data_IF_913593974706
#
_entry.id   IF_913593974706
#
_cell.length_a   1.000
_cell.length_b   1.000
_cell.length_c   1.000
_cell.angle_alpha   90.00
_cell.angle_beta   90.00
_cell.angle_gamma   90.00
#
_symmetry.space_group_name_H-M   'P 1'
#
loop_
_entity.id
_entity.type
_entity.pdbx_description
1 polymer ?
#
# COMPACT_ATOMS: atom_id res chain seq x y z
N UNK A 1 42.27 16.97 36.15
CA UNK A 1 42.35 15.55 35.33
C UNK A 1 41.48 14.59 34.99
N UNK A 2 40.36 14.38 35.91
CA UNK A 2 38.87 13.76 35.94
C UNK A 2 38.41 14.23 34.55
N UNK A 3 37.90 15.67 34.50
CA UNK A 3 37.16 16.09 33.17
C UNK A 3 38.14 15.75 32.45
N UNK A 4 38.83 16.21 31.87
CA UNK A 4 39.99 15.27 30.72
C UNK A 4 39.96 14.27 30.31
N UNK A 5 39.75 13.36 31.67
CA UNK A 5 39.66 11.73 31.01
C UNK A 5 38.27 11.13 30.57
N UNK A 6 37.27 12.02 31.24
CA UNK A 6 35.98 12.28 31.02
C UNK A 6 35.54 12.48 29.19
N UNK A 7 36.29 13.28 28.59
CA UNK A 7 36.32 13.70 27.28
C UNK A 7 36.99 12.92 26.31
N UNK A 8 38.09 12.31 26.90
CA UNK A 8 38.79 11.13 26.18
C UNK A 8 37.68 9.63 25.81
N UNK A 9 37.20 9.46 26.78
CA UNK A 9 36.55 8.89 27.04
C UNK A 9 35.11 8.81 26.26
N UNK A 10 34.57 9.63 26.26
CA UNK A 10 33.41 9.81 25.36
C UNK A 10 33.89 10.12 23.61
N UNK A 11 34.86 10.49 23.43
CA UNK A 11 35.27 10.65 22.49
C UNK A 11 36.12 9.24 21.18
N UNK A 12 36.46 8.42 22.52
CA UNK A 12 36.93 6.52 21.96
C UNK A 12 35.21 6.09 21.65
N UNK A 13 34.28 6.22 22.65
CA UNK A 13 32.92 5.97 22.17
C UNK A 13 32.32 6.62 21.11
N UNK A 14 32.44 7.81 20.69
CA UNK A 14 31.89 8.62 19.77
C UNK A 14 32.67 7.74 18.40
N UNK A 15 34.13 8.22 18.16
CA UNK A 15 34.90 7.29 17.18
C UNK A 15 34.39 5.58 16.70
N UNK A 16 33.98 5.23 18.13
CA UNK A 16 33.61 3.35 17.53
C UNK A 16 32.50 3.66 17.16
N UNK A 17 31.63 4.23 17.66
CA UNK A 17 29.95 4.56 17.30
C UNK A 17 30.20 4.96 15.81
N UNK A 18 31.08 6.22 15.28
CA UNK A 18 31.19 6.23 13.63
C UNK A 18 31.43 5.21 12.94
N UNK A 19 32.66 4.35 13.43
CA UNK A 19 32.97 3.36 12.62
C UNK A 19 32.19 1.93 12.55
N UNK A 20 31.12 2.09 13.30
CA UNK A 20 30.19 0.70 13.37
C UNK A 20 28.36 1.66 12.09
N UNK A 21 28.90 2.88 11.83
CA UNK A 21 28.18 3.32 11.31
C UNK A 21 28.44 3.35 9.65
N UNK A 22 29.59 3.81 9.74
CA UNK A 22 30.32 3.66 8.29
C UNK A 22 30.39 2.22 7.44
N UNK A 23 30.50 0.95 8.55
CA UNK A 23 30.24 0.00 8.42
C UNK A 23 28.75 -0.59 7.62
N UNK A 24 28.14 0.36 8.40
CA UNK A 24 26.66 -0.20 7.88
C UNK A 24 26.59 0.61 6.78
N UNK A 25 26.77 1.40 6.54
CA UNK A 25 27.10 2.28 5.05
C UNK A 25 27.45 1.71 3.47
N UNK A 26 28.97 1.09 3.91
CA UNK A 26 29.18 0.42 3.41
C UNK A 26 28.53 -1.14 3.13
N UNK A 27 27.70 -1.95 4.07
CA UNK A 27 27.06 -3.18 3.81
C UNK A 27 25.71 -2.66 3.16
N UNK A 28 24.96 -0.86 3.04
CA UNK A 28 23.87 -0.86 2.26
C UNK A 28 24.51 -0.77 1.00
N UNK A 29 25.62 -0.40 0.34
CA UNK A 29 26.04 -0.05 -0.80
C UNK A 29 26.29 -1.64 -1.37
N UNK A 30 26.84 -2.48 -0.55
CA UNK A 30 26.92 -3.71 -1.31
C UNK A 30 25.63 -4.47 -1.54
N UNK A 31 24.83 -4.15 -0.78
CA UNK A 31 23.34 -4.72 -1.16
C UNK A 31 22.98 -4.00 -2.11
N UNK A 32 22.54 -2.90 -2.70
CA UNK A 32 22.55 -2.21 -3.49
C UNK A 32 22.70 -2.59 -4.78
N UNK A 33 24.45 -2.89 -4.65
CA UNK A 33 25.30 -3.32 -5.73
C UNK A 33 24.75 -4.46 -6.49
N UNK A 34 24.35 -5.68 -5.07
CA UNK A 34 23.40 -6.99 -5.44
C UNK A 34 22.34 -6.79 -5.78
N UNK A 35 21.50 -5.82 -5.49
CA UNK A 35 20.10 -5.75 -5.87
C UNK A 35 20.10 -4.78 -7.16
N UNK A 36 20.91 -4.50 -7.69
CA UNK A 36 21.58 -3.89 -8.91
C UNK A 36 21.67 -5.11 -10.37
N UNK A 37 22.57 -5.66 -9.57
CA UNK A 37 22.87 -6.93 -10.72
C UNK A 37 21.85 -8.28 -10.67
N UNK A 38 21.29 -8.46 -9.86
CA UNK A 38 20.21 -9.40 -9.80
C UNK A 38 19.04 -9.03 -10.42
N UNK A 39 18.81 -7.48 -10.63
CA UNK A 39 17.72 -7.01 -11.46
C UNK A 39 18.07 -7.01 -13.16
N UNK A 40 19.47 -6.86 -13.12
CA UNK A 40 20.44 -6.81 -15.02
C UNK A 40 20.12 -8.42 -15.36
N UNK A 41 20.36 -9.15 -14.31
CA UNK A 41 20.31 -10.58 -14.92
C UNK A 41 18.79 -11.06 -14.99
N UNK A 42 17.75 -10.40 -14.01
CA UNK A 42 16.79 -11.00 -14.34
C UNK A 42 15.83 -10.58 -15.71
N UNK A 43 16.35 -9.02 -16.60
CA UNK A 43 15.76 -8.75 -16.90
C UNK A 43 17.01 -9.27 -18.85
N UNK A 44 17.66 -9.91 -18.34
CA UNK A 44 18.88 -10.97 -19.48
C UNK A 44 17.62 -11.92 -19.61
N UNK A 45 17.29 -12.79 -18.26
CA UNK A 45 16.51 -13.96 -18.69
C UNK A 45 15.43 -13.62 -18.90
N UNK A 46 14.63 -12.67 -18.93
CA UNK A 46 13.06 -11.85 -19.68
C UNK A 46 13.48 -12.36 -21.12
N UNK A 47 14.59 -11.50 -21.44
CA UNK A 47 14.58 -11.42 -22.94
C UNK A 47 15.08 -13.04 -23.50
N UNK A 48 16.05 -13.32 -22.75
CA UNK A 48 16.20 -15.03 -23.15
C UNK A 48 14.75 -16.19 -22.99
N UNK A 49 13.57 -15.76 -22.46
CA UNK A 49 12.24 -16.45 -22.95
C UNK A 49 11.83 -15.92 -23.86
N UNK A 50 11.38 -14.52 -23.69
CA UNK A 50 11.27 -13.98 -25.17
C UNK A 50 11.26 -14.89 -26.48
N UNK A 51 12.99 -14.78 -26.31
CA UNK A 51 13.76 -15.41 -27.86
C UNK A 51 13.15 -16.73 -27.68
N UNK A 52 13.47 -17.69 -26.85
CA UNK A 52 13.08 -19.31 -26.63
C UNK A 52 11.42 -19.12 -27.29
N UNK A 53 10.61 -18.51 -26.86
CA UNK A 53 8.90 -18.43 -27.10
C UNK A 53 9.42 -17.98 -28.75
N UNK A 54 9.65 -17.40 -29.29
CA UNK A 54 9.49 -16.67 -30.31
C UNK A 54 10.17 -17.89 -31.33
N UNK A 55 11.19 -18.37 -31.01
CA UNK A 55 12.04 -19.52 -31.31
C UNK A 55 10.83 -21.13 -31.23
N UNK A 56 10.40 -21.12 -30.72
CA UNK A 56 9.19 -22.49 -30.17
C UNK A 56 7.96 -21.79 -31.29
N UNK A 57 7.72 -20.49 -31.25
CA UNK A 57 7.03 -20.36 -31.93
C UNK A 57 6.81 -20.31 -33.67
N UNK A 58 8.12 -20.16 -34.17
CA UNK A 58 8.67 -20.56 -35.36
C UNK A 58 8.48 -21.89 -35.88
N UNK A 59 9.43 -22.72 -34.56
CA UNK A 59 9.49 -24.37 -34.90
C UNK A 59 8.15 -24.76 -34.87
N UNK A 60 6.95 -24.55 -34.16
CA UNK A 60 5.34 -24.98 -34.09
C UNK A 60 4.86 -24.51 -35.64
N UNK A 61 5.00 -23.19 -36.25
CA UNK A 61 4.67 -22.79 -37.32
C UNK A 61 5.16 -23.90 -38.50
N UNK A 62 6.56 -24.12 -38.51
CA UNK A 62 7.09 -25.24 -39.63
C UNK A 62 6.62 -26.26 -39.46
N UNK A 63 6.21 -27.06 -38.08
CA UNK A 63 5.39 -27.90 -38.53
C UNK A 63 4.58 -28.48 -38.79
N UNK A 64 3.45 -26.92 -38.18
CA UNK A 64 2.09 -26.53 -38.76
C UNK A 64 2.08 -26.94 -40.12
N UNK A 65 3.32 -26.46 -41.05
CA UNK A 65 2.99 -26.50 -42.70
C UNK A 65 3.06 -28.26 -43.09
N UNK A 66 3.55 -28.89 -42.29
CA UNK A 66 3.94 -30.56 -42.68
C UNK A 66 2.51 -31.24 -41.87
N UNK A 67 1.85 -30.47 -41.34
CA UNK A 67 0.42 -31.34 -40.90
C UNK A 67 -0.55 -31.26 -41.14
N UNK A 68 -0.78 -30.33 -42.25
CA UNK A 68 -2.21 -30.21 -42.65
C UNK A 68 -3.25 -30.95 -43.04
N UNK A 69 -5.01 -31.00 -42.78
CA UNK A 69 -5.26 -31.70 -43.22
C UNK A 69 -6.40 -31.66 -44.21
N UNK A 70 -6.83 -31.74 -45.19
CA UNK A 70 -7.68 -31.80 -45.91
C UNK A 70 -9.21 -32.57 -45.30
N UNK A 71 -10.32 -31.58 -45.54
CA UNK A 71 -11.34 -32.06 -45.18
C UNK A 71 -12.60 -31.58 -46.35
N UNK A 72 -13.32 -31.95 -46.46
CA UNK A 72 -14.24 -31.82 -47.26
C UNK A 72 -16.00 -31.38 -45.84
N UNK A 73 -16.05 -30.27 -45.77
CA UNK A 73 -16.88 -29.52 -45.42
C UNK A 73 -18.28 -30.23 -45.43
N UNK A 74 -18.99 -30.98 -44.35
CA UNK A 74 -20.45 -31.54 -44.57
C UNK A 74 -21.27 -30.65 -43.84
N UNK A 75 -21.11 -29.46 -43.12
CA UNK A 75 -22.51 -28.73 -42.55
C UNK A 75 -22.42 -27.26 -43.89
N UNK A 76 -24.37 -27.27 -43.66
CA UNK A 76 -24.71 -26.22 -44.47
C UNK A 76 -24.46 -25.24 -43.87
N UNK A 77 -24.27 -24.79 -42.91
CA UNK A 77 -24.33 -23.45 -42.37
C UNK A 77 -22.31 -23.68 -42.26
N UNK A 78 -21.71 -23.82 -42.24
CA UNK A 78 -20.11 -23.13 -41.91
C UNK A 78 -19.64 -22.39 -42.41
N UNK A 79 -18.89 -21.91 -41.78
CA UNK A 79 -18.32 -20.15 -41.62
C UNK A 79 -16.99 -20.47 -41.04
N UNK A 80 -16.24 -19.31 -41.74
CA UNK A 80 -14.86 -18.86 -41.22
C UNK A 80 -14.84 -17.55 -40.83
N UNK A 81 -13.98 -17.64 -39.73
CA UNK A 81 -13.63 -15.56 -39.21
C UNK A 81 -12.21 -15.47 -39.66
N UNK A 82 -12.03 -14.50 -40.66
CA UNK A 82 -10.86 -13.52 -41.10
C UNK A 82 -10.61 -12.84 -39.97
N UNK A 83 -9.22 -13.25 -40.25
CA UNK A 83 -8.26 -12.49 -38.85
C UNK A 83 -8.40 -12.55 -37.39
N UNK A 84 -9.59 -12.97 -36.57
CA UNK A 84 -10.08 -12.98 -35.75
C UNK A 84 -11.55 -13.82 -35.64
N UNK A 85 -11.88 -15.01 -34.59
CA UNK A 85 -13.19 -15.26 -33.98
C UNK A 85 -13.94 -14.13 -33.89
N UNK A 86 -15.12 -14.67 -34.05
CA UNK A 86 -16.53 -13.41 -33.50
C UNK A 86 -16.45 -12.03 -33.14
N UNK A 87 -15.18 -11.62 -34.09
CA UNK A 87 -14.93 -10.20 -34.05
C UNK A 87 -14.39 -9.66 -35.60
N UNK A 88 -13.84 -10.83 -36.61
CA UNK A 88 -13.71 -10.37 -38.10
C UNK A 88 -14.33 -10.81 -39.01
N UNK A 89 -14.61 -10.37 -40.52
CA UNK A 89 -15.50 -10.78 -41.01
C UNK A 89 -15.71 -12.27 -41.37
N UNK A 90 -16.56 -12.80 -41.37
CA UNK A 90 -17.16 -13.78 -41.66
C UNK A 90 -17.53 -14.26 -43.24
N UNK A 91 -16.69 -15.42 -43.37
CA UNK A 91 -16.86 -15.76 -44.83
C UNK A 91 -17.58 -17.74 -44.96
N UNK A 92 -18.90 -17.32 -45.70
CA UNK A 92 -19.50 -18.94 -45.58
C UNK A 92 -18.74 -19.49 -46.19
N UNK A 93 -18.99 -20.81 -45.80
CA UNK A 93 -17.93 -22.22 -46.72
C UNK A 93 -19.17 -23.10 -47.41
N UNK A 94 -19.33 -23.49 -48.36
CA UNK A 94 -20.58 -24.09 -48.65
C UNK A 94 -20.20 -25.95 -48.77
N UNK A 95 -21.42 -26.30 -48.23
CA UNK A 95 -21.62 -27.50 -48.01
C UNK A 95 -20.93 -27.91 -49.61
N UNK A 96 -19.68 -29.02 -49.24
CA UNK A 96 -19.03 -30.21 -49.86
C UNK A 96 -17.74 -29.43 -50.40
N UNK A 97 -17.67 -28.39 -50.02
CA UNK A 97 -16.68 -27.51 -50.35
C UNK A 97 -14.82 -27.88 -49.26
N UNK A 98 -13.93 -28.17 -49.75
CA UNK A 98 -12.64 -28.67 -49.66
C UNK A 98 -11.91 -27.51 -48.81
N UNK A 99 -11.87 -27.93 -47.27
CA UNK A 99 -10.98 -27.06 -46.17
C UNK A 99 -9.77 -27.77 -45.72
N UNK A 100 -8.96 -26.36 -45.82
CA UNK A 100 -7.63 -27.55 -44.91
C UNK A 100 -7.62 -27.19 -43.92
N UNK A 101 -7.34 -27.92 -42.86
CA UNK A 101 -6.99 -27.17 -41.08
C UNK A 101 -5.29 -27.58 -40.84
N UNK A 102 -5.34 -26.74 -40.01
CA UNK A 102 -4.27 -26.96 -39.10
C UNK A 102 -4.34 -26.59 -37.82
N UNK A 103 -3.80 -27.64 -36.93
CA UNK A 103 -3.45 -27.65 -35.60
C UNK A 103 -3.27 -26.38 -35.03
N UNK A 104 -3.99 -25.17 -35.05
CA UNK A 104 -3.83 -24.62 -34.23
C UNK A 104 -5.03 -23.55 -33.85
N UNK A 105 -5.38 -23.43 -32.30
CA UNK A 105 -6.93 -23.20 -32.30
C UNK A 105 -6.36 -21.84 -31.28
N UNK A 106 -7.54 -20.78 -31.29
CA UNK A 106 -7.81 -19.93 -30.60
C UNK A 106 -9.36 -20.29 -30.13
N UNK A 107 -9.09 -20.31 -28.84
CA UNK A 107 -10.40 -20.69 -27.55
C UNK A 107 -10.56 -22.01 -28.32
N UNK A 108 -12.44 -22.32 -29.02
CA UNK A 108 -13.02 -23.50 -29.30
C UNK A 108 -13.06 -23.40 -30.91
N UNK A 109 -11.92 -22.38 -31.77
CA UNK A 109 -11.88 -22.13 -33.20
C UNK A 109 -10.31 -22.53 -33.72
N UNK A 110 -10.64 -23.42 -34.65
CA UNK A 110 -9.58 -24.21 -35.61
C UNK A 110 -8.77 -22.85 -36.55
N UNK A 111 -7.34 -23.20 -36.82
CA UNK A 111 -7.51 -22.59 -37.82
C UNK A 111 -7.30 -23.20 -39.10
N UNK A 112 -8.27 -22.51 -40.06
CA UNK A 112 -8.23 -23.17 -41.56
C UNK A 112 -7.94 -22.60 -42.89
N UNK A 113 -7.79 -23.10 -43.62
CA UNK A 113 -7.55 -22.25 -45.20
C UNK A 113 -8.81 -22.54 -46.50
N UNK A 114 -9.08 -21.77 -46.64
CA UNK A 114 -10.14 -21.93 -47.62
C UNK A 114 -9.88 -21.22 -49.11
N UNK A 115 -9.91 -21.44 -50.35
CA UNK A 115 -9.41 -20.49 -51.28
C UNK A 115 -8.47 -19.59 -51.06
N UNK A 116 -7.08 -20.11 -50.84
CA UNK A 116 -6.27 -19.17 -50.37
C UNK A 116 -6.37 -18.14 -48.66
N UNK A 117 -7.34 -18.63 -48.81
CA UNK A 117 -8.33 -17.02 -47.36
C UNK A 117 -8.01 -18.10 -46.04
N UNK A 118 -7.14 -17.24 -45.34
CA UNK A 118 -6.83 -18.36 -44.25
C UNK A 118 -8.19 -17.28 -43.07
N UNK A 119 -8.35 -18.33 -42.28
CA UNK A 119 -9.19 -17.88 -41.20
C UNK A 119 -9.69 -18.65 -40.17
N UNK A 120 -10.59 -18.57 -38.73
CA UNK A 120 -10.68 -19.85 -38.07
C UNK A 120 -12.46 -20.35 -38.36
N UNK A 121 -12.54 -21.51 -38.21
CA UNK A 121 -13.56 -22.27 -37.78
C UNK A 121 -13.90 -23.22 -36.48
N UNK A 122 -15.46 -22.66 -36.30
CA UNK A 122 -15.57 -23.29 -35.21
C UNK A 122 -15.76 -24.77 -34.70
N UNK A 123 -15.61 -25.03 -34.09
CA UNK A 123 -15.14 -27.11 -33.67
C UNK A 123 -16.56 -27.03 -33.65
N UNK A 124 -17.81 -26.74 -33.53
CA UNK A 124 -19.55 -27.08 -34.28
C UNK A 124 -19.29 -27.22 -35.34
N UNK A 125 -18.75 -26.68 -36.51
CA UNK A 125 -18.76 -27.06 -38.26
C UNK A 125 -18.10 -27.74 -38.26
N UNK A 126 -17.48 -29.08 -38.09
CA UNK A 126 -16.42 -29.44 -38.37
C UNK A 126 -16.76 -31.22 -37.72
N UNK A 127 -16.67 -32.56 -38.02
CA UNK A 127 -16.36 -33.52 -37.42
C UNK A 127 -15.05 -34.08 -36.79
N UNK A 128 -14.93 -33.81 -35.42
CA UNK A 128 -13.51 -34.23 -34.79
C UNK A 128 -13.13 -35.94 -34.87
N UNK A 129 -14.48 -36.25 -35.47
CA UNK A 129 -13.76 -38.10 -36.04
C UNK A 129 -13.21 -38.23 -36.83
N UNK A 130 -11.46 -38.76 -36.91
CA UNK A 130 -10.67 -39.27 -37.35
C UNK A 130 -9.60 -37.82 -37.87
N UNK A 131 -10.09 -36.71 -36.88
CA UNK A 131 -8.60 -36.09 -36.98
C UNK A 131 -7.95 -36.73 -36.13
N UNK A 132 -6.33 -36.36 -36.16
CA UNK A 132 -5.20 -37.15 -35.82
C UNK A 132 -5.03 -36.60 -34.46
N UNK A 133 -4.79 -37.65 -33.34
CA UNK A 133 -4.60 -37.17 -31.83
C UNK A 133 -4.08 -35.58 -31.48
N UNK A 134 -3.07 -35.24 -32.34
CA UNK A 134 -2.63 -33.91 -32.38
C UNK A 134 -3.79 -32.65 -32.39
N UNK A 135 -4.52 -32.61 -32.94
CA UNK A 135 -5.38 -31.65 -33.61
C UNK A 135 -6.55 -31.81 -31.82
N UNK A 136 -6.18 -32.63 -30.79
CA UNK A 136 -6.85 -32.90 -30.13
C UNK A 136 -6.11 -32.13 -29.20
N UNK A 137 -4.69 -32.42 -28.53
CA UNK A 137 -4.10 -31.99 -28.02
C UNK A 137 -3.78 -30.18 -28.26
N UNK A 138 -3.73 -30.08 -29.40
CA UNK A 138 -4.03 -28.29 -29.89
C UNK A 138 -5.17 -28.02 -29.21
N UNK A 139 -6.24 -27.98 -29.15
CA UNK A 139 -7.23 -27.60 -28.77
C UNK A 139 -6.97 -27.51 -27.21
N UNK A 140 -6.92 -28.32 -26.46
CA UNK A 140 -7.08 -28.89 -25.27
C UNK A 140 -6.18 -27.77 -24.11
N UNK A 141 -4.53 -27.56 -25.33
CA UNK A 141 -3.68 -26.17 -25.31
C UNK A 141 -4.69 -24.84 -25.43
N UNK A 142 -4.97 -24.78 -26.09
CA UNK A 142 -5.49 -23.77 -26.72
C UNK A 142 -6.64 -22.73 -25.04
N UNK A 143 -7.30 -24.17 -24.62
CA UNK A 143 -8.35 -23.84 -23.38
C UNK A 143 -7.82 -23.53 -22.56
N UNK A 144 -6.50 -24.39 -22.19
CA UNK A 144 -5.86 -24.21 -21.13
C UNK A 144 -4.99 -22.88 -21.08
N UNK A 145 -4.58 -21.98 -21.90
CA UNK A 145 -3.92 -20.72 -21.99
C UNK A 145 -5.30 -20.12 -21.56
N UNK A 146 -6.08 -19.92 -22.47
CA UNK A 146 -7.33 -18.87 -22.25
C UNK A 146 -7.71 -18.50 -20.60
N UNK A 147 -7.64 -19.92 -19.89
CA UNK A 147 -8.15 -20.50 -18.42
C UNK A 147 -6.88 -19.48 -17.62
N UNK A 148 -5.78 -19.51 -17.99
CA UNK A 148 -4.71 -19.44 -17.66
C UNK A 148 -5.03 -17.70 -17.67
N UNK A 149 -4.67 -17.05 -18.53
CA UNK A 149 -4.34 -15.58 -19.21
C UNK A 149 -5.67 -14.84 -18.49
N UNK A 150 -6.97 -15.59 -18.42
CA UNK A 150 -8.10 -14.83 -17.54
C UNK A 150 -7.57 -14.88 -15.86
N UNK A 151 -7.04 -16.20 -15.66
CA UNK A 151 -7.03 -15.58 -14.05
C UNK A 151 -5.41 -14.53 -14.17
N UNK A 152 -4.67 -14.75 -14.56
CA UNK A 152 -3.66 -13.13 -14.37
C UNK A 152 -3.68 -12.53 -14.56
N UNK A 153 -5.15 -11.46 -15.69
CA UNK A 153 -6.04 -10.53 -15.42
C UNK A 153 -6.78 -10.46 -14.08
N UNK A 154 -7.53 -11.32 -13.56
CA UNK A 154 -8.13 -11.16 -12.49
C UNK A 154 -6.99 -11.15 -11.54
N UNK A 155 -5.87 -11.70 -10.81
CA UNK A 155 -5.04 -11.40 -10.48
C UNK A 155 -4.11 -10.25 -10.28
N UNK A 156 -3.84 -9.76 -11.88
CA UNK A 156 -3.25 -8.11 -11.74
C UNK A 156 -4.40 -7.22 -11.36
N UNK A 157 -5.89 -7.25 -11.41
CA UNK A 157 -6.48 -6.05 -11.06
C UNK A 157 -6.54 -6.30 -9.24
N UNK A 158 -6.86 -7.61 -9.18
CA UNK A 158 -5.95 -7.68 -7.55
C UNK A 158 -5.17 -7.13 -6.79
N UNK A 159 -4.12 -7.18 -7.42
CA UNK A 159 -2.85 -6.48 -7.32
C UNK A 159 -2.86 -5.02 -6.65
N UNK A 160 -3.68 -4.28 -8.47
CA UNK A 160 -3.75 -3.40 -8.27
C UNK A 160 -4.66 -2.32 -7.49
N UNK A 161 -5.67 -2.96 -6.57
CA UNK A 161 -6.62 -2.76 -5.99
C UNK A 161 -5.80 -2.61 -4.47
N UNK A 162 -5.04 -3.68 -3.92
CA UNK A 162 -3.88 -3.68 -3.13
C UNK A 162 -3.11 -2.70 -2.61
N UNK A 163 -2.45 -2.20 -3.70
CA UNK A 163 -1.45 -1.48 -3.83
C UNK A 163 -2.17 0.08 -3.51
N UNK A 164 -3.79 0.01 -3.96
CA UNK A 164 -4.18 1.13 -3.79
C UNK A 164 -4.73 1.36 -2.25
N UNK A 165 -4.75 0.79 -1.77
CA UNK A 165 -5.33 0.12 -0.05
C UNK A 165 -3.83 0.26 0.70
N UNK A 166 -3.02 -0.14 0.01
CA UNK A 166 -1.74 0.31 0.94
C UNK A 166 -1.17 1.38 1.03
N UNK A 167 -1.42 2.41 0.01
CA UNK A 167 -0.91 3.67 -0.56
C UNK A 167 -1.84 4.67 0.60
N UNK A 168 -3.21 4.42 0.61
CA UNK A 168 -4.03 5.16 1.44
C UNK A 168 -3.99 4.74 2.65
N UNK A 169 -3.73 3.63 3.60
CA UNK A 169 -3.11 3.09 4.54
C UNK A 169 -2.07 3.69 5.09
N UNK A 170 -0.86 4.24 3.89
CA UNK A 170 0.12 5.07 4.49
C UNK A 170 0.30 5.83 4.87
N UNK A 171 -0.97 6.94 4.21
CA UNK A 171 -1.53 8.24 4.47
C UNK A 171 -2.21 8.70 5.40
N UNK A 172 -2.82 8.07 5.81
CA UNK A 172 -3.61 7.84 7.40
C UNK A 172 -2.34 7.67 8.25
N UNK A 173 -1.63 6.70 8.23
CA UNK A 173 -0.80 6.74 9.46
C UNK A 173 0.25 8.04 9.52
N UNK A 174 0.93 8.36 7.98
CA UNK A 174 1.74 9.49 8.40
C UNK A 174 0.93 10.53 8.92
N UNK A 175 0.05 11.01 8.61
CA UNK A 175 -0.70 12.12 8.77
C UNK A 175 -0.92 11.83 10.46
N UNK A 176 -1.44 10.69 10.73
CA UNK A 176 -1.44 10.57 12.56
C UNK A 176 -0.43 10.34 13.00
N UNK A 177 0.87 10.22 12.51
CA UNK A 177 2.29 10.25 13.07
C UNK A 177 2.50 11.77 13.15
N UNK A 178 2.44 12.69 12.60
CA UNK A 178 2.49 14.07 12.18
C UNK A 178 1.57 14.67 13.56
N UNK A 179 -0.05 14.44 13.53
CA UNK A 179 -0.78 14.85 14.62
C UNK A 179 -0.14 14.55 15.48
N UNK A 180 0.05 13.41 16.24
CA UNK A 180 1.20 13.12 17.70
C UNK A 180 2.28 13.84 17.87
N UNK A 181 3.18 14.14 16.76
CA UNK A 181 4.58 15.05 16.86
C UNK A 181 3.94 16.67 17.17
N UNK A 182 2.66 17.12 16.41
CA UNK A 182 2.55 18.14 17.16
C UNK A 182 2.06 18.43 18.14
N UNK A 183 1.03 17.12 19.02
CA UNK A 183 0.68 17.61 20.06
C UNK A 183 1.80 17.32 21.16
N UNK A 184 3.02 16.50 20.66
CA UNK A 184 3.94 16.33 21.65
C UNK A 184 4.66 18.14 21.57
N UNK A 185 4.77 18.35 20.02
CA UNK A 185 5.78 20.01 20.67
C UNK A 185 4.72 21.20 20.89
N UNK A 186 3.51 20.89 21.38
CA UNK A 186 2.40 21.91 21.74
C UNK A 186 2.57 21.79 23.43
N UNK A 187 2.80 20.44 23.83
CA UNK A 187 2.93 19.62 25.65
C UNK A 187 4.53 20.49 25.99
N UNK A 188 5.56 20.28 24.80
CA UNK A 188 6.91 20.71 25.71
C UNK A 188 6.92 22.45 25.59
N UNK A 189 5.91 23.00 24.62
CA UNK A 189 5.92 24.47 24.68
C UNK A 189 5.13 25.01 25.73
N UNK A 190 3.65 24.39 26.42
CA UNK A 190 3.12 24.52 27.47
C UNK A 190 4.20 24.28 28.83
N UNK A 191 5.16 23.08 28.62
CA UNK A 191 6.06 23.03 29.64
C UNK A 191 6.83 24.32 29.85
N UNK A 192 7.34 24.64 29.07
CA UNK A 192 8.51 25.74 28.78
C UNK A 192 7.90 27.10 29.20
N UNK A 193 6.75 27.24 28.86
CA UNK A 193 6.13 28.82 29.36
C UNK A 193 6.13 28.37 30.51
N UNK A 194 5.48 27.55 31.13
CA UNK A 194 5.56 27.46 32.86
C UNK A 194 6.51 27.84 33.28
N UNK A 195 7.53 26.47 33.32
CA UNK A 195 8.60 27.21 33.74
C UNK A 195 9.11 28.42 33.80
N UNK A 196 9.08 28.76 33.10
CA UNK A 196 9.99 30.09 32.82
C UNK A 196 9.42 31.49 33.66
N UNK A 197 7.75 31.30 33.47
CA UNK A 197 7.08 32.44 34.06
C UNK A 197 6.88 32.25 35.58
N UNK A 198 6.41 30.43 36.63
CA UNK A 198 7.00 30.03 37.59
C UNK A 198 7.83 29.79 38.60
N UNK A 199 8.53 29.71 37.45
CA UNK A 199 10.12 28.66 38.19
C UNK A 199 9.68 27.25 37.91
N UNK A 200 11.01 26.71 38.17
CA UNK A 200 10.91 24.71 37.72
C UNK A 200 9.76 24.18 38.51
N UNK A 201 9.99 24.43 40.08
CA UNK A 201 9.35 23.61 41.08
C UNK A 201 7.37 23.61 40.84
N UNK A 202 7.27 25.12 40.59
CA UNK A 202 5.94 25.38 40.60
C UNK A 202 5.65 25.44 39.74
N UNK A 203 5.67 25.57 37.85
CA UNK A 203 5.15 25.45 37.07
C UNK A 203 5.46 23.80 36.62
N UNK A 204 6.12 22.71 37.32
CA UNK A 204 5.55 21.64 36.80
C UNK A 204 4.41 21.27 38.05
N UNK A 205 4.25 21.90 39.12
CA UNK A 205 2.79 21.25 40.12
C UNK A 205 1.43 22.49 38.77
N UNK A 206 1.76 23.28 38.77
CA UNK A 206 0.86 23.89 37.92
C UNK A 206 0.24 23.04 36.57
N UNK A 207 1.42 22.39 36.04
CA UNK A 207 1.53 21.68 34.20
C UNK A 207 0.93 20.79 35.06
N UNK A 208 1.16 19.98 35.97
CA UNK A 208 0.54 18.96 36.36
C UNK A 208 -1.30 19.30 37.05
N UNK A 209 -1.63 20.50 36.98
CA UNK A 209 -3.35 20.21 37.29
C UNK A 209 -3.35 20.72 38.49
N UNK A 210 -2.28 20.33 39.77
CA UNK A 210 -1.38 21.05 41.01
C UNK A 210 -2.29 22.54 41.32
N UNK A 211 -2.95 22.39 42.86
CA UNK A 211 -3.85 23.54 43.28
C UNK A 211 -3.13 23.74 44.84
N UNK A 212 -2.33 24.79 45.48
CA UNK A 212 -2.09 24.57 46.53
C UNK A 212 -2.65 25.36 47.32
N UNK A 213 -2.56 25.72 48.69
CA UNK A 213 -2.85 27.11 49.86
C UNK A 213 -1.89 28.09 49.20
N UNK A 214 -2.05 29.14 49.32
CA UNK A 214 -1.00 30.51 48.95
C UNK A 214 -0.96 30.72 47.27
N UNK A 215 -1.67 29.89 46.72
CA UNK A 215 -1.43 29.94 45.02
C UNK A 215 -2.28 31.45 44.33
N UNK A 216 -1.99 32.08 43.60
CA UNK A 216 -2.45 33.25 43.29
C UNK A 216 -3.88 33.12 41.86
N UNK A 217 -4.71 33.60 41.89
CA UNK A 217 -5.69 33.45 40.74
C UNK A 217 -5.11 33.22 39.50
N UNK A 218 -3.90 33.73 39.25
CA UNK A 218 -3.69 33.07 37.80
C UNK A 218 -2.75 32.02 37.57
N UNK A 219 -2.32 31.57 38.53
CA UNK A 219 -1.63 30.15 38.87
C UNK A 219 -2.94 29.18 39.14
N UNK A 220 -3.60 29.07 39.68
CA UNK A 220 -4.91 28.69 39.59
C UNK A 220 -5.35 28.40 38.25
N UNK A 221 -5.45 29.54 37.77
CA UNK A 221 -6.03 29.44 36.22
C UNK A 221 -4.95 29.04 35.30
N UNK A 222 -3.64 29.12 34.93
CA UNK A 222 -2.71 27.98 34.39
C UNK A 222 -2.80 26.63 34.81
N UNK A 223 -3.36 26.16 36.35
CA UNK A 223 -3.11 25.16 36.21
C UNK A 223 -4.49 24.37 35.71
N UNK A 224 -5.36 25.02 36.32
CA UNK A 224 -6.96 24.43 35.79
C UNK A 224 -7.67 24.80 34.83
N UNK A 225 -7.34 26.25 34.27
CA UNK A 225 -8.37 26.91 33.40
C UNK A 225 -9.47 27.66 34.16
N UNK A 226 -10.34 27.90 33.35
CA UNK A 226 -10.88 29.47 34.00
C UNK A 226 -12.48 28.59 34.58
N UNK A 227 -12.54 28.97 35.58
CA UNK A 227 -13.58 28.11 36.53
C UNK A 227 -15.17 28.41 35.13
N UNK A 228 -15.73 27.43 35.78
CA UNK A 228 -17.64 27.03 35.09
C UNK A 228 -17.98 27.98 36.05
N UNK A 229 -18.21 28.55 37.10
CA UNK A 229 -18.64 30.04 38.04
C UNK A 229 -17.79 30.40 39.09
N UNK A 230 -18.00 31.59 39.30
CA UNK A 230 -17.31 32.11 40.06
C UNK A 230 -18.51 32.97 41.29
N UNK A 231 -18.25 32.67 42.38
CA UNK A 231 -19.26 33.30 43.53
C UNK A 231 -18.31 34.40 44.12
N UNK A 232 -18.88 35.66 43.95
CA UNK A 232 -18.00 36.83 44.57
C UNK A 232 -18.28 37.11 45.76
N UNK A 233 -17.84 37.60 47.31
CA UNK A 233 -18.68 38.27 48.25
C UNK A 233 -17.27 39.76 48.49
N UNK A 234 -17.89 40.79 48.48
CA UNK A 234 -17.06 41.87 49.09
C UNK A 234 -17.17 42.52 49.85
N UNK A 235 -16.48 42.40 51.27
CA UNK A 235 -16.59 43.34 52.11
C UNK A 235 -15.55 44.78 52.07
N UNK A 236 -16.23 45.22 53.16
CA UNK A 236 -15.51 46.77 53.34
C UNK A 236 -13.84 46.90 53.26
N UNK A 237 -13.19 45.66 53.76
CA UNK A 237 -11.52 45.23 54.41
C UNK A 237 -10.75 44.24 52.81
N UNK A 238 -12.08 43.63 52.42
CA UNK A 238 -11.33 42.81 51.36
C UNK A 238 -12.11 41.85 50.40
N UNK A 239 -12.07 41.11 49.65
CA UNK A 239 -12.65 40.50 48.68
C UNK A 239 -12.48 38.56 49.02
N UNK A 240 -13.66 38.45 48.69
CA UNK A 240 -14.04 36.83 48.71
C UNK A 240 -14.10 36.13 47.64
N UNK A 241 -13.75 35.09 46.89
CA UNK A 241 -14.46 34.61 45.78
C UNK A 241 -14.02 32.82 45.97
N UNK A 242 -15.44 32.44 45.53
CA UNK A 242 -15.05 30.47 45.28
C UNK A 242 -15.45 30.46 44.04
N UNK A 243 -14.45 29.71 43.44
CA UNK A 243 -14.67 29.50 42.09
C UNK A 243 -15.24 28.07 42.04
N UNK A 244 -15.78 27.71 41.03
CA UNK A 244 -16.62 26.44 40.69
C UNK A 244 -16.27 25.75 39.62
N UNK A 245 -15.41 24.32 39.96
CA UNK A 245 -15.03 23.48 38.67
C UNK A 245 -15.99 22.04 38.52
N UNK A 246 -16.81 21.70 37.65
CA UNK A 246 -17.55 20.67 37.50
C UNK A 246 -16.90 19.42 37.23
N UNK A 247 -15.82 20.00 36.14
CA UNK A 247 -14.98 18.49 35.67
C UNK A 247 -13.58 18.78 36.58
N UNK A 248 -12.98 17.60 36.34
CA UNK A 248 -11.58 17.18 37.40
C UNK A 248 -11.83 17.33 38.49
N UNK A 249 -10.31 16.97 39.54
CA UNK A 249 -10.45 16.49 40.69
C UNK A 249 -11.01 18.06 41.76
N UNK A 250 -10.92 18.94 41.28
CA UNK A 250 -11.15 19.94 42.57
C UNK A 250 -13.01 20.45 42.03
N UNK A 251 -13.23 21.11 43.47
CA UNK A 251 -14.64 21.12 43.05
C UNK A 251 -15.02 22.88 43.54
N UNK A 252 -14.39 23.15 44.66
CA UNK A 252 -14.60 24.39 45.08
C UNK A 252 -13.25 25.46 45.25
N UNK A 253 -12.38 25.95 44.55
CA UNK A 253 -11.27 26.86 45.19
C UNK A 253 -11.86 28.22 45.78
N UNK A 254 -11.95 28.36 47.28
CA UNK A 254 -11.60 29.51 47.65
C UNK A 254 -10.39 30.64 48.10
N UNK A 255 -10.50 31.60 47.67
CA UNK A 255 -9.69 32.88 47.24
C UNK A 255 -9.97 34.03 48.54
N UNK A 256 -9.09 34.43 48.75
CA UNK A 256 -9.19 35.74 49.48
C UNK A 256 -8.33 36.89 48.84
N UNK A 257 -8.13 38.03 48.51
CA UNK A 257 -7.69 39.00 47.81
C UNK A 257 -7.25 38.29 46.37
N UNK A 258 -7.82 37.46 45.99
CA UNK A 258 -7.00 36.75 44.88
C UNK A 258 -5.81 35.48 45.13
N UNK A 259 -5.55 34.97 46.51
CA UNK A 259 -4.63 34.14 47.20
C UNK A 259 -5.70 33.13 47.39
N UNK A 260 -5.60 31.81 47.24
CA UNK A 260 -6.48 30.43 47.31
C UNK A 260 -5.99 30.64 49.29
N UNK A 261 -6.84 30.31 49.67
CA UNK A 261 -7.23 29.76 51.48
C UNK A 261 -8.02 28.94 51.51
N UNK A 262 -8.92 27.86 51.10
CA UNK A 262 -9.21 26.81 50.54
C UNK A 262 -9.77 25.89 49.80
N UNK A 263 -9.53 24.90 49.61
CA UNK A 263 -9.72 23.54 48.12
C UNK A 263 -10.47 22.72 48.95
N UNK A 264 -11.81 22.57 47.91
CA UNK A 264 -12.69 21.26 48.46
C UNK A 264 -12.56 20.58 47.07
N UNK A 265 -11.95 19.10 47.09
CA UNK A 265 -11.87 18.00 46.09
C UNK A 265 -12.98 17.33 45.77
N UNK A 266 -13.52 16.69 45.22
CA UNK A 266 -14.35 15.82 44.62
C UNK A 266 -14.40 14.20 44.94
N UNK A 267 -14.55 13.82 46.15
CA UNK A 267 -13.90 12.52 46.59
C UNK A 267 -14.51 11.64 45.71
#
# INVERSE_FOLDING_TARGET
MKNVLRFLICNVFLLHAQAKLDSLDSLIELNETLVIDTAIKLDSLQNLVEDLQESYAREQFLLLEREAVIRINRAAFAGMWINKPLTGQRKDIPQGAEVIFYPYYIQDFIRVSFHDTIGYMSSAFYDQVGLTPYFHEARERALVREKNDLNLENESDRFKRRAKERIHEAKYLAKSIEDLTFAQKKEEYRKRILMDKWGYELGLKIKGGIVDIGFTETMVEDALGRPDSVNRTTYSYYVREQWVYNEGNYRYIYLEEGIVTAIQTKG
#
